data_IF_421080653619
#
_entry.id   IF_421080653619
#
_cell.length_a   1.000
_cell.length_b   1.000
_cell.length_c   1.000
_cell.angle_alpha   90.00
_cell.angle_beta   90.00
_cell.angle_gamma   90.00
#
_symmetry.space_group_name_H-M   'P 1'
#
loop_
_entity.id
_entity.type
_entity.pdbx_description
1 polymer ?
#
# COMPACT_ATOMS: atom_id res chain seq x y z
N UNK A 1 -23.98 -11.60 15.85
CA UNK A 1 -23.77 -10.00 15.47
C UNK A 1 -23.71 -9.38 14.24
N UNK A 2 -24.00 -8.58 14.00
CA UNK A 2 -24.75 -8.81 12.35
C UNK A 2 -23.69 -7.73 11.79
N UNK A 3 -22.80 -8.03 10.94
CA UNK A 3 -21.65 -7.46 10.50
C UNK A 3 -22.13 -6.27 9.81
N UNK A 4 -22.10 -5.12 10.29
CA UNK A 4 -22.42 -3.85 9.59
C UNK A 4 -20.88 -3.61 9.40
N UNK A 5 -20.78 -3.15 7.87
CA UNK A 5 -19.54 -3.06 7.05
C UNK A 5 -19.49 -1.57 7.13
N UNK A 6 -19.05 -0.68 7.83
CA UNK A 6 -18.54 0.76 7.32
C UNK A 6 -18.90 0.82 6.07
N UNK A 7 -19.85 1.98 5.79
CA UNK A 7 -19.69 2.50 4.13
C UNK A 7 -18.16 2.35 3.45
N UNK A 8 -17.58 3.39 4.55
CA UNK A 8 -15.98 3.32 3.99
C UNK A 8 -15.43 1.97 3.47
N UNK A 9 -15.50 0.72 3.71
CA UNK A 9 -15.33 -0.43 3.58
C UNK A 9 -15.55 -1.38 2.81
N UNK A 10 -17.06 -1.17 2.62
CA UNK A 10 -17.86 -1.21 1.29
C UNK A 10 -17.43 -0.85 0.25
N UNK A 11 -17.03 0.65 0.25
CA UNK A 11 -16.59 1.16 -0.87
C UNK A 11 -15.15 0.96 -1.22
N UNK A 12 -14.30 0.55 -0.28
CA UNK A 12 -12.93 -0.40 -0.68
C UNK A 12 -12.74 -1.64 -1.36
N UNK A 13 -14.04 -2.47 -0.43
CA UNK A 13 -13.81 -3.74 -1.35
C UNK A 13 -14.60 -4.03 -2.64
N UNK A 14 -15.40 -2.91 -3.17
CA UNK A 14 -16.11 -2.50 -4.52
C UNK A 14 -15.02 -1.85 -5.36
N UNK A 15 -13.99 -1.56 -5.13
CA UNK A 15 -13.11 -0.61 -5.62
C UNK A 15 -12.12 -1.33 -6.16
N UNK A 16 -11.93 -2.60 -5.05
CA UNK A 16 -10.45 -3.48 -5.31
C UNK A 16 -11.11 -4.22 -6.58
N UNK A 17 -12.37 -4.74 -5.71
CA UNK A 17 -12.90 -5.77 -6.96
C UNK A 17 -13.63 -5.31 -8.58
N UNK A 18 -13.80 -3.86 -8.14
CA UNK A 18 -13.85 -3.11 -9.97
C UNK A 18 -12.61 -3.05 -10.84
N UNK A 19 -11.61 -2.91 -9.87
CA UNK A 19 -10.14 -2.68 -10.93
C UNK A 19 -9.63 -4.27 -11.16
N UNK A 20 -9.98 -5.33 -9.95
CA UNK A 20 -9.40 -6.57 -10.83
C UNK A 20 -10.06 -7.10 -11.83
N UNK A 21 -11.69 -6.48 -11.58
CA UNK A 21 -12.00 -6.83 -13.54
C UNK A 21 -12.19 -6.13 -13.99
N UNK A 22 -11.22 -4.94 -14.41
CA UNK A 22 -11.02 -3.88 -15.60
C UNK A 22 -12.09 -3.05 -15.87
N UNK A 23 -13.53 -2.69 -14.63
CA UNK A 23 -14.44 -1.60 -14.34
C UNK A 23 -14.03 -0.29 -13.95
N UNK A 24 -12.79 -0.08 -14.84
CA UNK A 24 -12.70 1.48 -14.22
C UNK A 24 -13.46 2.25 -13.89
N UNK A 25 -14.35 2.71 -14.49
CA UNK A 25 -15.38 3.48 -14.36
C UNK A 25 -16.62 3.49 -13.00
N UNK A 26 -16.44 2.29 -12.42
CA UNK A 26 -17.01 1.61 -11.32
C UNK A 26 -15.93 1.92 -10.48
N UNK A 27 -14.68 1.37 -10.19
CA UNK A 27 -13.23 1.42 -9.37
C UNK A 27 -13.68 2.69 -8.98
N UNK A 28 -13.65 3.70 -10.13
CA UNK A 28 -13.33 5.44 -9.51
C UNK A 28 -14.11 6.18 -9.09
N UNK A 29 -15.81 5.70 -9.48
CA UNK A 29 -16.83 5.88 -8.14
C UNK A 29 -16.54 5.09 -6.87
N UNK A 30 -16.37 4.43 -7.05
CA UNK A 30 -15.94 3.76 -5.53
C UNK A 30 -14.73 4.24 -4.54
N UNK A 31 -13.82 4.00 -5.20
CA UNK A 31 -12.82 5.27 -4.72
C UNK A 31 -13.31 6.59 -4.38
N UNK A 32 -13.77 7.07 -4.98
CA UNK A 32 -14.32 8.91 -4.60
C UNK A 32 -14.99 8.20 -3.46
N UNK A 33 -15.88 7.88 -3.40
CA UNK A 33 -17.07 7.65 -2.55
C UNK A 33 -16.13 6.97 -1.20
N UNK A 34 -15.09 5.95 -1.43
CA UNK A 34 -14.32 6.35 0.06
C UNK A 34 -13.46 7.40 0.49
N UNK A 35 -13.03 8.18 -0.69
CA UNK A 35 -12.53 9.38 -0.35
C UNK A 35 -13.10 10.23 0.49
N UNK A 36 -14.57 10.16 0.30
CA UNK A 36 -15.49 11.49 0.59
C UNK A 36 -15.57 10.85 2.24
N UNK A 37 -15.62 9.86 2.88
CA UNK A 37 -16.00 8.81 3.45
C UNK A 37 -14.54 9.36 4.70
N UNK A 38 -13.38 8.75 4.17
CA UNK A 38 -11.85 9.22 4.22
C UNK A 38 -10.87 10.10 3.66
N UNK A 39 -10.68 11.20 3.51
CA UNK A 39 -9.76 10.92 2.40
C UNK A 39 -8.11 11.17 3.04
N UNK A 40 -8.19 10.85 4.68
CA UNK A 40 -6.65 10.83 4.55
C UNK A 40 -6.37 9.17 4.94
N UNK A 41 -7.04 8.52 4.16
CA UNK A 41 -7.07 7.17 3.98
C UNK A 41 -6.16 6.86 3.27
N UNK A 42 -4.30 6.19 3.93
CA UNK A 42 -3.16 5.21 2.55
C UNK A 42 -4.25 4.55 1.99
N UNK A 43 -4.81 3.48 2.14
CA UNK A 43 -5.48 2.80 1.27
C UNK A 43 -6.50 3.45 0.15
N UNK A 44 -7.42 4.53 0.44
CA UNK A 44 -7.52 5.11 -0.67
C UNK A 44 -7.19 5.80 -1.77
N UNK A 45 -6.24 6.42 -1.44
CA UNK A 45 -4.88 6.70 -2.38
C UNK A 45 -4.05 6.02 -3.25
N UNK A 46 -3.80 4.66 -2.37
CA UNK A 46 -3.19 3.28 -3.05
C UNK A 46 -4.21 3.16 -3.88
N UNK A 47 -5.59 3.02 -3.68
CA UNK A 47 -6.39 2.17 -4.81
C UNK A 47 -6.26 3.53 -6.31
N UNK A 48 -6.88 4.53 -6.16
CA UNK A 48 -6.52 5.76 -6.71
C UNK A 48 -5.10 5.43 -7.56
N UNK A 49 -3.71 5.39 -6.93
CA UNK A 49 -2.98 5.65 -7.48
C UNK A 49 -2.86 4.06 -8.31
N UNK A 50 -3.41 2.80 -8.17
CA UNK A 50 -3.54 1.79 -9.14
C UNK A 50 -4.39 1.87 -10.30
N UNK A 51 -5.68 2.72 -9.80
CA UNK A 51 -6.36 3.16 -11.18
C UNK A 51 -5.82 3.43 -11.97
N UNK A 52 -5.02 4.77 -11.80
CA UNK A 52 -4.20 6.05 -12.95
C UNK A 52 -3.03 5.18 -13.29
N UNK A 53 -2.38 3.87 -12.28
CA UNK A 53 -1.54 2.74 -13.18
C UNK A 53 -2.13 2.08 -14.20
N UNK A 54 -2.94 1.54 -14.17
CA UNK A 54 -4.24 0.76 -15.11
C UNK A 54 -4.14 1.38 -16.43
N UNK A 55 -4.83 2.98 -15.96
CA UNK A 55 -5.45 3.49 -16.86
C UNK A 55 -4.02 4.37 -17.95
N UNK A 56 -2.50 3.90 -17.36
CA UNK A 56 -1.16 4.58 -17.93
C UNK A 56 -1.09 5.62 -17.62
N UNK A 57 -1.91 6.55 -17.16
CA UNK A 57 -1.26 8.08 -15.86
C UNK A 57 -0.24 8.09 -15.27
N UNK A 58 0.92 7.43 -15.57
CA UNK A 58 2.09 7.14 -14.69
C UNK A 58 2.05 8.23 -14.20
N UNK A 59 2.27 9.50 -13.88
CA UNK A 59 2.29 10.91 -13.58
C UNK A 59 1.13 10.61 -12.37
N UNK A 60 0.50 10.49 -12.58
CA UNK A 60 -1.04 10.57 -11.28
C UNK A 60 -0.91 9.44 -10.67
N UNK A 61 -0.94 8.26 -11.47
CA UNK A 61 -0.15 6.79 -10.31
C UNK A 61 0.81 7.19 -8.97
N UNK A 62 2.17 7.95 -9.92
CA UNK A 62 3.14 8.14 -8.82
C UNK A 62 2.77 9.49 -7.50
N UNK A 63 1.87 10.30 -8.27
CA UNK A 63 1.51 11.46 -6.62
C UNK A 63 0.46 10.35 -6.08
N UNK A 64 -0.49 9.71 -5.88
CA UNK A 64 -1.33 8.96 -5.53
C UNK A 64 -0.48 8.23 -4.50
N UNK A 65 0.49 7.24 -4.70
CA UNK A 65 1.01 6.13 -4.21
C UNK A 65 1.78 7.50 -3.24
N UNK A 66 2.35 8.47 -3.49
CA UNK A 66 3.52 9.35 -2.67
C UNK A 66 2.62 9.55 -1.47
N UNK A 67 1.41 10.32 -1.76
CA UNK A 67 -0.20 10.81 -1.11
C UNK A 67 -0.30 9.82 0.47
N UNK A 68 -0.57 8.66 -0.40
CA UNK A 68 -0.59 7.56 0.24
C UNK A 68 0.86 7.17 1.72
N UNK A 69 1.77 7.41 0.95
CA UNK A 69 3.17 7.27 1.85
C UNK A 69 3.12 8.22 2.22
N UNK A 70 2.81 9.67 2.42
CA UNK A 70 3.33 10.46 3.25
C UNK A 70 2.03 10.88 4.64
N UNK A 71 1.04 9.75 4.15
CA UNK A 71 -0.56 9.86 5.08
C UNK A 71 0.07 9.05 6.22
N UNK A 72 0.40 7.57 5.31
CA UNK A 72 0.98 6.59 6.56
C UNK A 72 1.92 5.83 5.93
N UNK A 73 3.50 5.86 6.25
CA UNK A 73 4.43 5.13 6.29
C UNK A 73 4.64 3.65 6.53
N UNK A 74 3.68 3.18 7.47
CA UNK A 74 3.31 2.13 7.45
C UNK A 74 2.44 0.95 6.69
N UNK A 75 1.99 1.76 5.89
CA UNK A 75 0.96 1.28 4.95
C UNK A 75 2.14 1.06 3.39
N UNK A 76 2.49 -0.06 3.53
CA UNK A 76 3.58 -0.82 3.19
C UNK A 76 2.64 -1.09 1.41
N UNK A 77 1.66 -1.47 0.79
CA UNK A 77 1.11 -1.39 -0.27
C UNK A 77 1.48 0.00 -1.11
N UNK A 78 1.07 0.93 -0.51
CA UNK A 78 1.51 2.33 -1.33
C UNK A 78 3.37 2.14 -1.70
N UNK A 79 4.16 1.73 -0.76
CA UNK A 79 5.38 2.05 -1.18
C UNK A 79 6.12 0.57 -1.93
N UNK A 80 5.30 -0.22 -1.78
CA UNK A 80 5.85 -1.57 -3.10
C UNK A 80 5.41 -1.11 -4.47
N UNK A 81 4.10 -0.48 -4.29
CA UNK A 81 3.61 0.26 -5.41
C UNK A 81 4.56 1.09 -6.16
N UNK A 82 4.81 2.13 -5.44
CA UNK A 82 5.77 3.24 -5.79
C UNK A 82 7.08 2.44 -6.32
N UNK A 83 7.64 1.63 -5.78
CA UNK A 83 8.77 1.15 -5.91
C UNK A 83 8.98 0.38 -7.07
N UNK A 84 7.88 0.09 -7.36
CA UNK A 84 7.53 -0.88 -8.66
C UNK A 84 7.59 -0.17 -10.35
N UNK A 85 6.71 1.32 -10.13
CA UNK A 85 6.67 1.82 -10.94
C UNK A 85 7.64 3.27 -11.25
N UNK A 86 8.03 2.97 -10.37
CA UNK A 86 9.73 3.86 -10.31
C UNK A 86 11.07 3.38 -10.46
N UNK A 87 11.21 1.78 -10.66
CA UNK A 87 12.36 1.02 -10.88
C UNK A 87 12.26 0.90 -11.99
N UNK A 88 13.59 2.39 -12.29
CA UNK A 88 14.70 2.08 -13.58
C UNK A 88 15.49 1.11 -14.35
N UNK A 89 15.64 0.01 -13.31
CA UNK A 89 16.33 -1.29 -13.85
C UNK A 89 15.31 -1.67 -15.45
N UNK A 90 16.27 -2.15 -16.26
CA UNK A 90 15.54 -2.53 -17.60
C UNK A 90 15.04 -4.33 -17.29
N UNK A 91 14.63 -4.57 -16.24
CA UNK A 91 13.84 -5.76 -15.57
C UNK A 91 12.66 -5.68 -15.91
N UNK A 92 11.60 -5.96 -15.88
CA UNK A 92 9.81 -5.63 -15.91
C UNK A 92 10.05 -6.39 -14.34
N UNK A 93 9.86 -5.42 -12.97
CA UNK A 93 9.33 -6.00 -12.04
C UNK A 93 7.78 -6.64 -11.96
N UNK A 94 8.37 -8.00 -12.15
CA UNK A 94 7.35 -9.21 -12.45
C UNK A 94 6.91 -9.08 -10.82
N UNK A 95 6.77 -8.26 -10.08
CA UNK A 95 5.92 -7.98 -8.90
C UNK A 95 4.24 -7.88 -8.95
N UNK A 96 3.43 -8.34 -8.42
CA UNK A 96 1.84 -8.11 -8.56
C UNK A 96 1.54 -7.00 -8.11
N UNK A 97 0.80 -5.80 -8.63
CA UNK A 97 0.21 -4.51 -8.07
C UNK A 97 -0.20 -5.16 -6.61
N UNK A 98 -0.06 -4.18 -5.56
CA UNK A 98 -0.18 -4.66 -4.42
C UNK A 98 -1.70 -3.78 -3.74
N UNK A 99 -2.88 -4.53 -3.61
CA UNK A 99 -4.05 -4.05 -3.31
C UNK A 99 -4.26 -3.89 -1.85
N UNK A 100 -3.23 -4.15 -0.38
CA UNK A 100 -3.53 -4.05 0.61
C UNK A 100 -4.63 -5.09 0.76
N UNK A 101 -4.61 -6.35 0.26
CA UNK A 101 -5.29 -7.47 0.88
C UNK A 101 -4.96 -8.60 1.16
N UNK A 102 -3.50 -7.94 1.36
CA UNK A 102 -2.75 -9.64 2.55
C UNK A 102 -2.43 -8.40 3.59
N UNK A 103 -2.54 -8.77 5.19
CA UNK A 103 -2.20 -8.88 6.18
C UNK A 103 -0.93 -8.27 6.27
N UNK A 104 0.26 -6.98 6.86
CA UNK A 104 1.30 -7.07 6.98
C UNK A 104 2.21 -7.82 7.58
N UNK A 105 3.08 -8.71 7.29
CA UNK A 105 3.76 -9.45 8.13
C UNK A 105 4.74 -8.48 8.55
N UNK A 106 4.54 -8.79 9.87
CA UNK A 106 5.96 -8.54 10.79
C UNK A 106 7.09 -8.87 10.07
N UNK A 107 8.11 -7.36 10.02
CA UNK A 107 9.47 -7.22 9.40
C UNK A 107 10.05 -8.22 10.38
N UNK A 108 10.55 -9.48 9.92
CA UNK A 108 11.51 -10.43 10.95
C UNK A 108 12.20 -9.41 12.10
N UNK A 109 12.23 -8.94 13.23
CA UNK A 109 13.35 -8.16 14.11
C UNK A 109 14.50 -9.22 13.74
N UNK A 110 15.05 -8.65 12.56
CA UNK A 110 16.54 -10.10 11.81
C UNK A 110 17.69 -8.97 12.90
N UNK A 111 17.64 -7.81 13.80
CA UNK A 111 18.96 -7.68 14.37
C UNK A 111 18.42 -7.04 15.71
N UNK A 112 19.07 -7.39 16.87
CA UNK A 112 19.29 -7.09 18.28
C UNK A 112 20.43 -5.69 18.70
N UNK A 113 19.50 -4.88 19.48
CA UNK A 113 20.83 -4.45 20.02
C UNK A 113 21.39 -4.59 21.17
N UNK A 114 22.64 -5.38 21.33
CA UNK A 114 23.36 -5.44 22.80
C UNK A 114 23.88 -4.34 23.33
N UNK A 115 23.67 -3.80 24.42
CA UNK A 115 24.50 -2.72 24.55
C UNK A 115 26.05 -3.29 25.32
N UNK A 116 27.24 -3.13 25.04
CA UNK A 116 28.12 -3.13 25.71
C UNK A 116 28.10 -2.34 27.12
N UNK A 117 29.61 -2.42 28.35
CA UNK A 117 29.88 -2.41 29.32
C UNK A 117 29.82 -0.52 28.93
N UNK A 118 30.19 -0.37 27.98
CA UNK A 118 30.61 1.78 28.01
C UNK A 118 28.93 2.20 27.71
N UNK A 119 27.64 1.51 27.49
CA UNK A 119 26.38 1.71 27.15
C UNK A 119 26.94 2.00 25.48
N UNK A 120 27.56 1.40 24.47
CA UNK A 120 27.11 1.00 23.40
C UNK A 120 26.77 0.32 22.60
N UNK A 121 25.63 0.71 21.96
CA UNK A 121 24.89 -0.52 21.42
C UNK A 121 25.26 -1.30 20.08
N UNK A 122 25.68 -2.43 19.99
CA UNK A 122 26.12 -3.07 18.82
C UNK A 122 24.95 -4.10 18.11
N UNK A 123 24.27 -3.60 16.82
CA UNK A 123 23.78 -4.12 15.91
C UNK A 123 23.69 -6.04 16.09
N UNK A 124 23.32 -6.51 16.44
CA UNK A 124 23.60 -8.14 16.68
C UNK A 124 22.37 -8.77 15.32
N UNK A 125 22.79 -9.29 14.47
CA UNK A 125 21.72 -10.01 13.85
C UNK A 125 21.13 -11.57 14.63
N UNK A 126 20.42 -11.90 14.60
CA UNK A 126 19.68 -13.11 15.07
C UNK A 126 19.74 -14.28 14.17
N UNK A 127 20.38 -15.45 14.76
CA UNK A 127 20.63 -16.43 14.13
C UNK A 127 19.17 -17.16 14.16
N UNK A 128 18.89 -17.24 12.45
CA UNK A 128 17.47 -17.75 12.07
C UNK A 128 17.79 -19.16 12.65
N UNK A 129 16.36 -19.18 13.15
CA UNK A 129 15.57 -20.66 13.70
C UNK A 129 15.50 -22.21 12.63
#
# INVERSE_FOLDING_TARGET
>A
MSNYQNAFEEYIDLAKNALKLGNFVLAEERIKNAMYENPHSPCVHNLYGILEELLKEDNLAHKHYRVANVLDPTYKPAYRNLERISSFEGRPTNKPIDFGDEPEKEDDDLYVVEYDKNHVGHLQKKEGK
#
